data_IF_292185638078
#
_entry.id   IF_292185638078
#
_cell.length_a   1.000
_cell.length_b   1.000
_cell.length_c   1.000
_cell.angle_alpha   90.00
_cell.angle_beta   90.00
_cell.angle_gamma   90.00
#
_symmetry.space_group_name_H-M   'P 1'
#
loop_
_entity.id
_entity.type
_entity.pdbx_description
1 polymer ?
#
# COMPACT_ATOMS: atom_id res chain seq x y z
N UNK A 1 3.90 9.82 -16.25
CA UNK A 1 2.31 8.63 -16.39
C UNK A 1 1.86 8.76 -18.01
N UNK A 2 2.14 10.15 -18.54
CA UNK A 2 1.76 10.18 -19.89
C UNK A 2 1.80 9.04 -20.96
N UNK A 3 2.68 8.09 -20.83
CA UNK A 3 3.62 6.65 -21.38
C UNK A 3 1.94 5.80 -21.45
N UNK A 4 1.70 5.49 -20.30
CA UNK A 4 0.56 4.67 -20.13
C UNK A 4 -0.87 5.18 -20.28
N UNK A 5 -1.03 6.37 -20.13
CA UNK A 5 -2.52 6.98 -20.43
C UNK A 5 -2.00 7.31 -22.27
N UNK A 6 -1.33 6.97 -23.28
CA UNK A 6 -1.31 7.17 -24.43
C UNK A 6 -1.61 5.71 -24.85
N UNK A 7 -1.32 4.57 -24.37
CA UNK A 7 -1.27 2.97 -25.19
C UNK A 7 -2.38 2.50 -23.85
N UNK A 8 -3.58 2.80 -23.93
CA UNK A 8 -4.94 1.96 -23.55
C UNK A 8 -5.05 1.04 -23.83
N UNK A 9 -4.99 -0.44 -23.09
CA UNK A 9 -5.99 -1.93 -23.71
C UNK A 9 -4.49 -2.34 -24.51
N UNK A 10 -3.32 -1.72 -24.39
CA UNK A 10 -1.76 -1.96 -25.11
C UNK A 10 -1.28 -2.97 -24.48
N UNK A 11 -1.07 -3.46 -22.92
CA UNK A 11 -0.84 -4.74 -22.71
C UNK A 11 -1.34 -5.37 -21.92
N UNK A 12 -0.32 -6.80 -22.15
CA UNK A 12 -0.96 -8.02 -21.40
C UNK A 12 -0.30 -7.89 -19.80
N UNK A 13 0.76 -7.28 -19.82
CA UNK A 13 1.09 -6.94 -18.18
C UNK A 13 2.24 -6.03 -18.11
N UNK A 14 2.03 -5.40 -16.56
CA UNK A 14 2.68 -4.64 -16.72
C UNK A 14 3.13 -4.77 -15.16
N UNK A 15 4.77 -4.41 -14.74
CA UNK A 15 5.07 -5.08 -13.73
C UNK A 15 6.02 -4.09 -13.42
N UNK A 16 6.11 -3.31 -11.82
CA UNK A 16 6.58 -2.38 -10.95
C UNK A 16 7.08 -2.91 -9.90
N UNK A 17 8.34 -2.85 -9.98
CA UNK A 17 9.45 -3.45 -8.07
C UNK A 17 9.89 -2.30 -7.91
N UNK A 18 9.58 -2.55 -6.61
CA UNK A 18 10.01 -0.79 -5.82
C UNK A 18 10.11 0.26 -6.33
N UNK A 19 9.03 0.97 -6.79
CA UNK A 19 8.68 1.91 -7.47
C UNK A 19 7.60 2.68 -6.31
N UNK A 20 6.33 1.85 -6.00
CA UNK A 20 5.13 2.75 -5.34
C UNK A 20 5.61 3.34 -3.84
N UNK A 21 6.92 2.76 -3.56
CA UNK A 21 7.13 3.37 -1.94
C UNK A 21 7.98 4.58 -2.35
N UNK A 22 8.30 4.75 -3.57
CA UNK A 22 8.69 6.67 -4.09
C UNK A 22 8.02 7.21 -4.17
N UNK A 23 6.67 7.25 -4.23
CA UNK A 23 5.43 7.67 -4.46
C UNK A 23 4.39 8.70 -3.27
N UNK A 24 4.03 9.74 -3.31
CA UNK A 24 3.13 9.79 -2.77
C UNK A 24 1.93 8.82 -2.81
N UNK A 25 1.12 9.34 -1.78
CA UNK A 25 -0.39 8.06 -1.84
C UNK A 25 -1.55 8.89 -3.30
N UNK A 26 -1.34 9.96 -3.69
CA UNK A 26 -2.08 10.49 -4.47
C UNK A 26 -1.36 9.77 -5.92
N UNK A 27 -0.25 9.99 -6.47
CA UNK A 27 0.64 9.66 -7.48
C UNK A 27 0.62 7.66 -7.39
N UNK A 28 0.46 6.98 -6.37
CA UNK A 28 0.27 5.68 -6.85
C UNK A 28 -0.90 5.27 -6.97
N UNK A 29 -1.92 6.15 -6.52
CA UNK A 29 -3.63 6.07 -7.06
C UNK A 29 -3.64 6.39 -8.12
N UNK A 30 -3.24 7.56 -8.93
CA UNK A 30 -3.01 7.83 -10.61
C UNK A 30 -2.70 6.68 -11.14
N UNK A 31 -1.25 5.53 -10.76
CA UNK A 31 -0.54 4.97 -11.23
C UNK A 31 -1.20 3.55 -11.47
N UNK A 32 -1.73 3.46 -10.57
CA UNK A 32 -2.66 2.24 -10.43
C UNK A 32 -3.58 2.66 -11.59
N UNK A 33 -4.28 3.44 -11.39
CA UNK A 33 -5.64 3.82 -12.26
C UNK A 33 -5.06 3.57 -13.79
N UNK A 34 -4.27 4.37 -14.36
CA UNK A 34 -3.56 4.21 -15.32
C UNK A 34 -2.69 3.03 -16.02
N UNK A 35 -2.25 2.63 -15.14
CA UNK A 35 -2.10 0.69 -15.51
C UNK A 35 -3.10 0.21 -15.42
N UNK A 36 -4.27 -0.14 -15.03
CA UNK A 36 -5.02 -0.44 -15.29
C UNK A 36 -6.17 -0.71 -16.67
N UNK A 37 -5.63 0.83 -16.47
CA UNK A 37 -6.48 1.32 -18.38
C UNK A 37 -5.62 1.01 -19.94
N UNK A 38 -4.25 0.87 -19.12
CA UNK A 38 -3.44 0.25 -20.12
C UNK A 38 -3.36 -0.88 -20.61
N UNK A 39 -3.53 -1.77 -19.71
CA UNK A 39 -3.67 -3.21 -19.50
C UNK A 39 -4.86 -4.22 -20.90
N UNK A 40 -4.66 -5.03 -21.21
CA UNK A 40 -6.04 -5.39 -22.16
C UNK A 40 -6.92 -6.39 -21.57
N UNK A 41 -7.70 -6.58 -21.71
CA UNK A 41 -8.71 -7.82 -21.11
C UNK A 41 -7.59 -8.93 -20.65
N UNK A 42 -7.88 -9.47 -19.90
CA UNK A 42 -7.12 -10.80 -18.84
C UNK A 42 -5.44 -9.98 -18.40
N UNK A 43 -5.37 -9.02 -18.14
CA UNK A 43 -3.72 -8.44 -18.56
C UNK A 43 -3.79 -8.52 -17.00
N UNK A 44 -2.63 -8.49 -16.54
CA UNK A 44 -1.83 -8.85 -15.20
C UNK A 44 -1.55 -6.77 -14.81
N UNK A 45 -1.64 -6.61 -13.83
CA UNK A 45 -0.72 -5.99 -12.56
C UNK A 45 0.13 -6.57 -11.67
N UNK A 46 1.84 -6.81 -11.64
CA UNK A 46 2.03 -7.13 -10.60
C UNK A 46 3.29 -5.90 -9.94
N UNK A 47 2.85 -5.62 -8.39
CA UNK A 47 3.30 -4.85 -8.05
C UNK A 47 4.04 -5.28 -6.63
N UNK A 48 5.57 -5.18 -6.57
CA UNK A 48 6.42 -5.37 -5.84
C UNK A 48 6.71 -4.46 -4.90
N UNK A 49 6.75 -4.08 -3.33
CA UNK A 49 7.26 -3.15 -2.38
C UNK A 49 8.26 -3.68 -1.14
N UNK A 50 9.00 -3.03 -0.43
CA UNK A 50 8.66 -3.53 0.65
C UNK A 50 7.74 -3.67 1.68
N UNK A 51 7.92 -4.81 2.62
CA UNK A 51 7.03 -5.46 2.75
C UNK A 51 6.79 -4.53 4.41
N UNK A 52 5.49 -3.79 5.28
CA UNK A 52 5.77 -2.93 6.19
C UNK A 52 5.34 -4.34 7.42
N UNK A 53 5.13 -5.80 6.70
CA UNK A 53 5.38 -6.36 8.73
C UNK A 53 6.34 -6.93 8.71
N UNK A 54 7.36 -6.82 8.00
CA UNK A 54 8.95 -7.26 8.28
C UNK A 54 9.62 -5.83 9.22
N UNK A 55 9.43 -6.29 10.35
CA UNK A 55 10.36 -4.99 10.86
C UNK A 55 11.75 -4.65 11.19
N UNK A 56 12.69 -5.32 10.53
CA UNK A 56 13.90 -5.18 9.97
C UNK A 56 13.59 -4.02 8.71
N UNK A 57 12.80 -4.37 8.01
CA UNK A 57 12.06 -3.64 6.98
C UNK A 57 12.03 -2.12 7.62
N UNK A 58 10.82 -2.61 8.64
CA UNK A 58 10.47 -0.80 9.08
C UNK A 58 11.69 0.10 9.85
N UNK A 59 12.31 -1.09 10.66
CA UNK A 59 13.31 0.17 11.57
C UNK A 59 14.81 0.60 11.20
N UNK A 60 15.31 -0.17 9.64
CA UNK A 60 15.93 -0.30 9.38
C UNK A 60 16.16 0.20 7.68
N UNK A 61 15.83 -1.23 6.79
CA UNK A 61 16.37 -0.68 5.48
C UNK A 61 15.44 -0.25 4.78
N UNK A 62 14.65 0.31 5.30
CA UNK A 62 13.33 1.36 4.54
C UNK A 62 14.32 2.86 4.31
N UNK A 63 14.30 2.76 5.39
CA UNK A 63 15.96 4.18 5.96
C UNK A 63 16.38 4.38 5.42
N UNK A 64 17.28 3.05 5.01
CA UNK A 64 18.92 3.47 4.06
C UNK A 64 18.48 3.86 2.74
N UNK A 65 17.63 4.30 1.99
CA UNK A 65 16.96 4.60 0.46
C UNK A 65 16.11 5.78 1.19
N UNK A 66 17.26 7.15 0.36
CA UNK A 66 16.89 8.69 1.24
C UNK A 66 15.64 8.94 0.22
N UNK A 67 15.28 8.12 -0.82
CA UNK A 67 14.19 8.54 -1.99
C UNK A 67 12.81 7.37 -1.57
N UNK A 68 12.77 6.84 -0.80
CA UNK A 68 12.05 6.81 0.04
C UNK A 68 10.93 7.08 0.81
N UNK A 69 9.26 7.30 0.12
CA UNK A 69 8.45 8.22 0.65
C UNK A 69 7.63 7.83 1.94
N UNK A 70 7.21 6.45 1.46
CA UNK A 70 6.01 5.94 2.53
C UNK A 70 6.21 4.31 2.00
N UNK A 71 5.56 3.58 3.19
CA UNK A 71 5.09 2.31 3.05
C UNK A 71 3.64 2.00 2.30
N UNK A 72 3.18 1.02 1.78
CA UNK A 72 1.98 0.57 1.47
C UNK A 72 1.65 -0.59 1.64
N UNK A 73 0.52 -0.73 2.84
CA UNK A 73 0.03 -2.17 3.09
C UNK A 73 -0.88 -2.85 2.19
N UNK A 74 -0.88 -4.04 2.36
CA UNK A 74 -1.17 -5.14 1.44
C UNK A 74 -2.76 -4.94 1.68
N UNK A 75 -3.40 -4.20 2.24
CA UNK A 75 -5.13 -4.16 2.67
C UNK A 75 -4.91 -2.58 1.70
N UNK A 76 -4.35 -1.68 1.69
CA UNK A 76 -4.10 -0.48 0.64
C UNK A 76 -4.20 -0.92 -0.36
N UNK A 77 -2.83 -1.69 -1.15
CA UNK A 77 -2.70 -1.77 -2.17
C UNK A 77 -4.00 -2.70 -2.78
N UNK A 78 -4.34 -3.53 -1.96
CA UNK A 78 -6.37 -4.51 -2.05
C UNK A 78 -6.55 -3.47 -2.89
N UNK A 79 -6.92 -2.63 -2.19
CA UNK A 79 -7.65 -1.48 -1.89
C UNK A 79 -8.37 -0.83 -3.55
N UNK A 80 -6.67 -0.36 -3.61
CA UNK A 80 -6.38 0.51 -5.13
C UNK A 80 -6.38 -0.09 -6.38
N UNK A 81 -6.24 -1.64 -6.24
CA UNK A 81 -6.15 -2.23 -7.43
C UNK A 81 -7.62 -2.81 -7.80
N UNK A 82 -8.63 -3.14 -6.67
CA UNK A 82 -9.48 -3.43 -6.85
C UNK A 82 -10.81 -2.37 -7.24
N UNK A 83 -10.12 -0.69 -6.91
CA UNK A 83 -10.99 0.45 -7.13
C UNK A 83 -10.83 0.70 -8.64
N UNK A 84 -9.75 0.58 -8.59
CA UNK A 84 -8.94 0.18 -10.17
C UNK A 84 -9.83 -0.70 -11.14
N UNK A 85 -10.29 -1.70 -10.62
CA UNK A 85 -11.20 -2.78 -11.81
C UNK A 85 -10.41 -3.97 -11.56
N UNK A 86 -9.56 -4.35 -10.78
CA UNK A 86 -8.98 -5.69 -10.63
C UNK A 86 -9.91 -6.64 -9.68
N UNK A 87 -9.71 -7.47 -10.21
CA UNK A 87 -10.66 -8.28 -9.09
C UNK A 87 -10.40 -9.88 -8.89
N UNK A 88 -8.79 -10.74 -9.73
CA UNK A 88 -8.28 -11.48 -9.32
C UNK A 88 -7.01 -10.97 -8.47
N UNK A 89 -6.78 -10.85 -7.05
CA UNK A 89 -5.81 -10.01 -6.54
C UNK A 89 -5.19 -11.49 -5.79
N UNK A 90 -4.29 -11.87 -6.07
CA UNK A 90 -3.21 -12.58 -5.13
C UNK A 90 -1.76 -11.74 -4.70
N UNK A 91 -1.67 -12.34 -3.68
CA UNK A 91 -0.57 -11.58 -2.91
C UNK A 91 0.57 -12.77 -2.20
N UNK A 92 1.69 -12.52 -2.52
CA UNK A 92 2.79 -13.39 -1.63
C UNK A 92 3.83 -12.03 -0.70
N UNK A 93 4.52 -12.94 -0.52
CA UNK A 93 5.94 -12.78 0.47
C UNK A 93 7.36 -13.46 -0.23
N UNK A 94 8.44 -13.18 -0.27
CA UNK A 94 9.53 -13.52 -0.95
C UNK A 94 10.38 -14.37 0.58
N UNK A 95 9.80 -15.53 0.29
CA UNK A 95 10.46 -16.45 1.89
C UNK A 95 11.58 -16.43 1.91
N UNK A 96 12.54 -15.80 0.63
CA UNK A 96 13.97 -15.92 0.56
C UNK A 96 14.46 -14.21 1.53
N UNK A 97 13.22 -13.31 1.92
CA UNK A 97 14.24 -12.05 2.29
C UNK A 97 14.81 -12.17 3.42
N UNK A 98 15.79 -12.28 3.59
CA UNK A 98 16.95 -12.13 4.17
C UNK A 98 16.80 -11.72 5.92
N UNK A 99 15.60 -10.85 5.77
CA UNK A 99 16.13 -9.98 7.47
C UNK A 99 14.96 -10.64 8.00
N UNK A 100 14.05 -12.01 7.79
CA UNK A 100 13.46 -12.63 8.53
C UNK A 100 11.84 -12.62 8.36
N UNK A 101 11.27 -13.46 9.11
CA UNK A 101 9.53 -13.54 8.35
C UNK A 101 8.98 -12.27 8.85
N UNK A 102 8.08 -11.70 7.59
CA UNK A 102 6.93 -11.11 8.57
C UNK A 102 6.40 -11.37 9.87
N UNK A 103 6.47 -10.28 11.01
CA UNK A 103 5.76 -10.72 12.11
C UNK A 103 4.02 -11.19 12.00
N UNK A 104 3.81 -12.16 12.46
CA UNK A 104 2.34 -12.67 12.32
C UNK A 104 1.53 -11.50 13.28
N UNK A 105 0.42 -11.01 12.83
CA UNK A 105 0.04 -9.82 13.68
C UNK A 105 -0.48 -10.53 15.23
N UNK A 106 0.62 -9.72 15.67
CA UNK A 106 0.74 -9.30 17.22
C UNK A 106 -0.80 -9.01 17.30
N UNK A 107 -1.18 -9.99 18.15
CA UNK A 107 -2.34 -9.26 19.22
C UNK A 107 -1.91 -8.26 19.83
N UNK A 108 -1.76 -7.12 19.77
CA UNK A 108 -0.99 -6.21 21.04
C UNK A 108 -2.45 -6.29 21.70
N UNK A 109 -1.32 -7.07 23.35
CA UNK A 109 -1.99 -6.88 24.45
C UNK A 109 -2.67 -5.85 24.63
N UNK A 110 -4.23 -5.50 25.18
CA UNK A 110 -4.71 -4.62 25.35
C UNK A 110 -4.02 -3.97 26.52
N UNK A 111 -3.98 -2.35 25.82
CA UNK A 111 -3.11 -1.60 26.77
C UNK A 111 -3.77 -1.08 27.82
N UNK A 112 -3.27 -1.20 29.52
CA UNK A 112 -3.95 -1.28 30.64
C UNK A 112 -4.69 0.37 30.50
N UNK A 113 -5.29 0.90 29.99
CA UNK A 113 -5.64 2.47 29.59
C UNK A 113 -6.93 2.21 29.33
N UNK A 114 -8.03 2.05 30.89
CA UNK A 114 -9.19 2.89 31.07
C UNK A 114 -9.10 3.57 30.48
N UNK A 115 -10.29 4.01 29.31
CA UNK A 115 -10.14 5.09 28.35
C UNK A 115 -11.07 5.80 29.27
N UNK A 116 -10.42 7.30 29.63
CA UNK A 116 -10.95 8.51 30.26
C UNK A 116 -12.70 8.54 30.49
N UNK A 117 -13.65 8.55 31.13
CA UNK A 117 -15.17 8.51 30.91
C UNK A 117 -15.80 9.53 29.71
N UNK A 118 -16.22 8.59 28.73
CA UNK A 118 -16.79 9.70 27.91
C UNK A 118 -17.76 11.02 28.80
N UNK A 119 -17.12 12.28 28.64
CA UNK A 119 -17.70 13.50 29.06
C UNK A 119 -18.35 13.81 27.95
N UNK A 120 -19.96 14.08 28.20
CA UNK A 120 -20.91 13.83 27.31
C UNK A 120 -20.18 15.32 26.82
N UNK A 121 -19.70 15.21 25.42
CA UNK A 121 -19.42 16.88 24.70
C UNK A 121 -20.34 17.45 23.83
N UNK A 122 -21.17 18.06 24.56
CA UNK A 122 -22.50 18.80 23.95
C UNK A 122 -22.20 19.82 22.80
N UNK A 123 -21.20 19.46 21.91
CA UNK A 123 -20.78 19.85 20.71
C UNK A 123 -20.25 19.03 19.96
N UNK A 124 -21.18 18.79 19.03
CA UNK A 124 -20.41 17.78 17.59
C UNK A 124 -18.76 17.67 17.18
N UNK A 125 -18.33 16.61 17.56
CA UNK A 125 -17.09 16.74 16.98
C UNK A 125 -17.36 16.52 15.68
N UNK A 126 -16.74 17.29 15.10
CA UNK A 126 -16.62 17.38 13.43
C UNK A 126 -15.12 16.59 13.54
N UNK A 127 -14.53 15.53 13.36
CA UNK A 127 -13.26 14.53 12.60
C UNK A 127 -12.29 15.84 11.92
N UNK A 128 -11.94 16.63 12.56
CA UNK A 128 -10.68 17.32 11.82
C UNK A 128 -9.12 16.62 12.53
N UNK A 129 -8.98 15.47 12.08
CA UNK A 129 -7.81 15.20 12.05
C UNK A 129 -6.66 15.67 11.26
N UNK A 130 -5.70 15.91 11.96
CA UNK A 130 -4.27 16.68 11.38
C UNK A 130 -4.20 17.65 10.26
N UNK A 131 -3.71 18.87 10.62
CA UNK A 131 -2.78 19.33 9.67
C UNK A 131 -1.80 19.00 9.50
#
# INVERSE_FOLDING_TARGET
>A
MTYLEANVGEFDGIFAAHLIEHMGAEDVQGLVRVAVKALKPEGRLILVTPNPQNLQMQLRDFWIDLQHVRFYSVEIIRWLVHEAGLREIEIGVNASYRSGPALAHQVLAELPITPPPVRNLDRRIVNRLYR
#
